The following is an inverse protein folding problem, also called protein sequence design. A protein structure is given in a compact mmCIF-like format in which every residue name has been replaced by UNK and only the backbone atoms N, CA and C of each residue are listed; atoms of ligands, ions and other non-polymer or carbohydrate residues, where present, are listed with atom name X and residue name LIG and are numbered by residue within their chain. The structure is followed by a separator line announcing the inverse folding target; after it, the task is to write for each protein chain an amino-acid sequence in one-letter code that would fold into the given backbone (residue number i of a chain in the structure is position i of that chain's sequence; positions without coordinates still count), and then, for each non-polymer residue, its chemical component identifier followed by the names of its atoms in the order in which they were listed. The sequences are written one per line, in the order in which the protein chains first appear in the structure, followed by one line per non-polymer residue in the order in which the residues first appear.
data_IF_870953929796
#
_entry.id   IF_870953929796
#
_cell.length_a   1.000
_cell.length_b   1.000
_cell.length_c   1.000
_cell.angle_alpha   90.00
_cell.angle_beta   90.00
_cell.angle_gamma   90.00
#
_symmetry.space_group_name_H-M   'P 1'
#
loop_
_entity.id
_entity.type
_entity.pdbx_description
1 polymer ?
#
# COMPACT_ATOMS: atom_id res chain seq x y z
N UNK A 1 -1.86 -5.01 0.95
CA UNK A 1 -3.19 -5.01 1.17
C UNK A 1 -4.20 -5.86 2.36
N UNK A 2 -5.06 -4.95 3.04
CA UNK A 2 -5.95 -5.54 3.94
C UNK A 2 -7.23 -5.39 3.49
N UNK A 3 -8.21 -5.92 4.25
CA UNK A 3 -9.58 -5.46 4.48
C UNK A 3 -9.96 -4.81 5.45
N UNK A 4 -10.70 -3.83 5.05
CA UNK A 4 -11.63 -2.78 5.70
C UNK A 4 -13.29 -2.88 5.77
N UNK A 5 -13.32 -3.61 7.30
CA UNK A 5 -14.66 -4.02 7.69
C UNK A 5 -15.34 -3.24 7.34
N UNK A 6 -15.30 -1.60 8.00
CA UNK A 6 -15.92 -0.62 8.26
C UNK A 6 -16.88 -0.78 6.93
N UNK A 7 -15.88 -0.35 5.47
CA UNK A 7 -16.60 0.47 3.98
C UNK A 7 -16.78 -1.14 3.14
N UNK A 8 -16.31 -2.77 4.14
CA UNK A 8 -16.49 -3.98 3.08
C UNK A 8 -15.17 -3.81 1.78
N UNK A 9 -14.47 -2.98 2.02
CA UNK A 9 -13.79 -2.98 1.08
C UNK A 9 -11.92 -3.53 1.21
N UNK A 10 -11.10 -3.86 0.13
CA UNK A 10 -10.27 -4.34 0.23
C UNK A 10 -9.51 -2.99 -0.35
N UNK A 11 -8.14 -2.75 0.58
CA UNK A 11 -7.51 -1.55 0.51
C UNK A 11 -5.46 -2.37 0.00
N UNK A 12 -5.19 -1.93 -1.21
CA UNK A 12 -3.71 -1.80 -1.64
C UNK A 12 -3.21 -0.54 -1.77
N UNK A 13 -2.00 -0.95 -1.11
CA UNK A 13 -0.97 0.51 -1.00
C UNK A 13 0.37 0.21 -1.91
N UNK A 14 0.89 0.64 -2.76
CA UNK A 14 2.31 0.26 -3.89
C UNK A 14 2.19 -0.98 -4.40
N UNK A 15 3.50 -1.95 -4.13
CA UNK A 15 3.61 -2.56 -5.07
C UNK A 15 4.93 -2.70 -5.82
N UNK A 16 5.67 -3.11 -6.58
CA UNK A 16 7.02 -3.11 -7.55
C UNK A 16 6.01 -3.94 -8.85
N UNK A 17 6.77 -3.33 -10.09
CA UNK A 17 6.79 -3.94 -11.26
C UNK A 17 7.76 -4.66 -11.15
N UNK A 18 6.77 -5.73 -11.77
CA UNK A 18 7.44 -7.35 -12.09
C UNK A 18 8.57 -7.17 -13.62
N UNK A 19 9.40 -6.75 -13.34
CA UNK A 19 10.53 -6.95 -14.78
C UNK A 19 10.76 -8.61 -15.48
N UNK A 20 9.95 -8.83 -15.95
CA UNK A 20 10.56 -10.40 -16.41
C UNK A 20 11.94 -10.56 -17.06
N UNK A 21 12.57 -9.24 -17.26
CA UNK A 21 13.72 -9.54 -18.16
C UNK A 21 15.02 -8.97 -17.14
N UNK A 22 15.00 -9.01 -16.23
CA UNK A 22 15.95 -8.43 -15.12
C UNK A 22 17.52 -8.72 -15.58
N UNK A 23 17.95 -7.58 -16.43
CA UNK A 23 19.55 -7.80 -16.58
C UNK A 23 20.28 -6.28 -15.49
N UNK A 24 19.53 -5.39 -15.22
CA UNK A 24 20.24 -4.40 -14.28
C UNK A 24 19.12 -3.34 -13.39
N UNK A 25 17.69 -3.34 -14.33
CA UNK A 25 17.03 -2.09 -13.49
C UNK A 25 16.53 -2.27 -11.91
N UNK A 26 16.38 -1.78 -11.01
CA UNK A 26 15.81 -1.79 -9.89
C UNK A 26 14.40 -1.98 -10.14
N UNK A 27 13.06 -2.35 -9.46
CA UNK A 27 11.81 -2.51 -9.89
C UNK A 27 11.19 -1.13 -9.79
N UNK A 28 10.54 -0.94 -11.26
CA UNK A 28 9.52 -0.11 -10.56
C UNK A 28 8.79 0.24 -9.14
N UNK A 29 8.98 1.02 -7.99
CA UNK A 29 7.93 1.20 -6.82
C UNK A 29 7.05 1.96 -6.97
N UNK A 30 5.43 1.29 -6.31
CA UNK A 30 5.09 2.18 -6.30
C UNK A 30 4.24 2.89 -5.45
N UNK A 31 3.40 4.14 -5.08
CA UNK A 31 2.62 4.95 -4.06
C UNK A 31 1.32 5.13 -3.84
N UNK A 32 1.03 4.49 -5.15
CA UNK A 32 -0.65 4.60 -5.57
C UNK A 32 -1.72 4.02 -4.48
N UNK A 33 -2.32 4.42 -3.85
CA UNK A 33 -3.41 3.06 -3.43
C UNK A 33 -4.68 3.09 -4.31
N UNK A 34 -5.16 2.04 -3.68
CA UNK A 34 -6.14 1.29 -4.57
C UNK A 34 -7.19 0.85 -3.60
N UNK A 35 -8.91 0.93 -3.80
CA UNK A 35 -9.54 0.25 -3.45
C UNK A 35 -10.67 -0.80 -4.13
N UNK A 36 -11.15 -1.88 -3.31
CA UNK A 36 -11.64 -2.97 -4.23
C UNK A 36 -13.22 -3.12 -3.53
N UNK A 37 -14.48 -2.86 -4.07
CA UNK A 37 -15.66 -2.86 -3.48
C UNK A 37 -16.13 -4.53 -3.87
N UNK A 38 -15.38 -5.49 -4.01
CA UNK A 38 -16.06 -6.53 -4.21
C UNK A 38 -16.06 -6.90 -5.76
N UNK A 39 -16.51 -5.59 -6.96
CA UNK A 39 -16.64 -5.65 -8.35
C UNK A 39 -15.71 -4.82 -9.14
N UNK A 40 -15.10 -3.58 -8.74
CA UNK A 40 -15.06 -2.48 -9.32
C UNK A 40 -13.28 -2.35 -8.33
N UNK A 41 -12.38 -1.83 -9.19
CA UNK A 41 -11.23 -1.09 -8.66
C UNK A 41 -11.14 0.41 -8.75
N UNK A 42 -10.82 1.28 -7.42
CA UNK A 42 -10.97 2.49 -7.56
C UNK A 42 -9.81 3.15 -7.35
N UNK A 43 -9.14 3.74 -7.79
CA UNK A 43 -7.55 4.92 -7.53
C UNK A 43 -8.09 5.45 -6.67
N UNK A 44 -7.38 5.69 -5.26
CA UNK A 44 -7.80 6.53 -4.22
C UNK A 44 -6.82 7.45 -4.64
N UNK A 45 -7.21 9.31 -4.33
CA UNK A 45 -5.87 9.95 -4.22
C UNK A 45 -5.88 10.75 -2.77
N UNK A 46 -5.40 10.15 -1.62
CA UNK A 46 -4.98 10.71 -0.85
C UNK A 46 -4.04 12.02 -0.87
N UNK A 47 -4.50 13.03 0.13
CA UNK A 47 -3.62 14.18 -0.19
C UNK A 47 -1.66 14.14 0.71
N UNK A 48 -2.32 13.13 1.45
CA UNK A 48 -0.48 12.93 1.99
C UNK A 48 -0.24 11.38 1.73
N UNK A 49 0.60 11.06 0.80
CA UNK A 49 0.84 9.55 0.43
C UNK A 49 1.79 8.69 1.41
N UNK A 50 2.49 7.92 1.55
CA UNK A 50 3.57 7.40 1.78
C UNK A 50 4.53 7.13 0.52
N UNK A 51 6.31 7.00 0.76
CA UNK A 51 6.72 6.78 -0.10
C UNK A 51 6.78 5.50 -0.87
N UNK A 52 6.71 5.15 -2.08
CA UNK A 52 6.05 3.93 -3.15
C UNK A 52 6.99 3.05 -2.45
N UNK A 53 6.18 1.93 -2.06
CA UNK A 53 7.12 0.90 -1.25
C UNK A 53 6.13 -0.82 -2.02
N UNK A 54 7.06 -1.92 -1.61
CA UNK A 54 6.49 -3.47 -1.78
C UNK A 54 7.20 -3.96 -0.66
N UNK A 55 6.16 -5.29 -0.41
CA UNK A 55 6.25 -6.22 0.72
C UNK A 55 6.01 -5.28 2.52
N UNK A 56 5.31 -4.40 2.10
CA UNK A 56 4.80 -3.51 3.20
C UNK A 56 3.59 -4.25 3.53
N UNK A 57 3.55 -4.42 5.30
CA UNK A 57 2.28 -4.87 6.04
C UNK A 57 1.34 -3.92 6.18
N UNK A 58 -0.05 -4.06 5.87
CA UNK A 58 -1.09 -3.39 6.21
C UNK A 58 -2.02 -4.12 7.27
N UNK A 59 -2.67 -3.70 8.12
CA UNK A 59 -3.72 -4.04 9.09
C UNK A 59 -4.90 -3.17 9.17
N UNK A 60 -6.01 -3.77 9.56
CA UNK A 60 -7.02 -3.04 10.35
C UNK A 60 -6.98 -3.00 11.84
N UNK A 61 -6.98 -1.55 12.21
CA UNK A 61 -7.39 -1.35 13.59
C UNK A 61 -8.44 -1.44 14.05
N UNK A 62 -9.49 -2.37 14.50
CA UNK A 62 -10.78 -2.04 15.12
C UNK A 62 -11.02 -1.16 16.54
N UNK A 63 -10.10 -0.86 17.16
CA UNK A 63 -10.00 0.02 17.75
C UNK A 63 -9.91 1.48 17.90
N UNK A 64 -9.49 2.04 16.85
CA UNK A 64 -9.07 2.99 16.38
C UNK A 64 -10.21 3.42 14.48
N UNK A 65 -10.36 2.47 14.41
CA UNK A 65 -10.78 2.61 13.09
C UNK A 65 -10.02 2.91 11.71
N UNK A 66 -8.99 2.26 11.73
CA UNK A 66 -7.97 2.50 11.01
C UNK A 66 -6.94 1.82 10.12
N UNK A 67 -6.79 2.14 8.81
CA UNK A 67 -5.79 0.80 8.64
C UNK A 67 -3.71 1.63 8.46
N UNK A 68 -3.42 0.62 9.06
CA UNK A 68 -1.95 0.73 9.38
C UNK A 68 -1.33 0.20 8.52
N UNK A 69 -0.09 0.68 7.88
CA UNK A 69 0.96 0.28 7.07
C UNK A 69 2.11 0.45 7.88
N UNK A 70 2.78 -0.43 7.60
CA UNK A 70 4.41 -0.28 8.66
C UNK A 70 5.52 -1.06 7.49
N UNK A 71 6.79 -0.53 7.73
CA UNK A 71 8.11 -0.67 6.84
C UNK A 71 7.65 -0.96 5.47
N UNK A 72 8.25 -1.89 4.67
CA UNK A 72 8.39 -2.41 3.58
C UNK A 72 9.88 -1.93 2.94
N UNK A 73 10.51 -2.36 1.32
CA UNK A 73 11.07 -1.65 0.71
C UNK A 73 10.64 -0.45 -0.17
N UNK A 74 11.91 0.25 -0.28
CA UNK A 74 11.48 1.55 -1.23
C UNK A 74 12.48 1.23 -2.10
N UNK A 75 12.83 0.28 -2.37
CA UNK A 75 14.25 -0.20 -3.48
C UNK A 75 14.75 -1.58 -3.11
N UNK A 76 15.76 -1.89 -3.91
CA UNK A 76 16.01 -3.00 -3.53
C UNK A 76 17.74 -3.41 -2.65
N UNK A 77 17.98 -2.21 -1.99
CA UNK A 77 18.85 -1.52 -0.95
C UNK A 77 18.27 -0.90 -0.16
N UNK A 78 17.11 -0.61 0.51
CA UNK A 78 16.39 0.44 1.53
C UNK A 78 15.13 -0.06 1.67
N UNK A 79 14.79 0.21 3.39
CA UNK A 79 13.47 -0.40 3.83
C UNK A 79 13.23 0.87 4.29
N UNK A 80 12.00 0.89 4.39
CA UNK A 80 11.23 1.79 5.23
C UNK A 80 10.85 1.40 6.81
N UNK A 81 10.90 2.44 7.97
CA UNK A 81 10.94 2.18 9.17
C UNK A 81 9.69 2.81 9.84
N UNK A 82 8.91 3.70 9.20
CA UNK A 82 7.66 4.56 9.18
C UNK A 82 6.30 3.71 9.58
N UNK A 83 5.90 3.92 10.25
CA UNK A 83 4.03 3.85 10.17
C UNK A 83 3.23 5.15 9.28
N UNK A 84 2.84 4.28 8.87
CA UNK A 84 1.16 5.45 8.00
C UNK A 84 -0.19 4.67 8.67
N UNK A 85 -0.91 5.39 8.83
CA UNK A 85 -2.23 4.98 9.01
C UNK A 85 -3.29 5.83 7.90
N UNK A 86 -4.15 5.25 7.73
CA UNK A 86 -5.06 5.62 6.72
C UNK A 86 -6.34 5.88 7.52
N UNK A 87 -6.70 7.60 7.53
CA UNK A 87 -8.59 7.52 7.95
C UNK A 87 -9.10 7.31 6.87
N UNK A 88 -9.88 6.31 7.28
CA UNK A 88 -11.25 6.21 6.60
C UNK A 88 -12.61 6.69 6.62
N UNK A 89 -12.52 8.20 6.87
CA UNK A 89 -13.70 8.88 7.11
C UNK A 89 -13.62 10.37 5.71
#
# INVERSE_FOLDING_TARGET
MVFDPALARIVLFGGASTNPDATSASPAVFDDTWSFDGTTWQQLHPTTVPSGRFLAQMTYDSATQQIVLFGGALNTTSDANDTWTFGVH
#
